data_IF_498935949546
#
_entry.id   IF_498935949546
#
_cell.length_a   1.000
_cell.length_b   1.000
_cell.length_c   1.000
_cell.angle_alpha   90.00
_cell.angle_beta   90.00
_cell.angle_gamma   90.00
#
_symmetry.space_group_name_H-M   'P 1'
#
loop_
_entity.id
_entity.type
_entity.pdbx_description
1 polymer ?
#
# COMPACT_ATOMS: atom_id res chain seq x y z
N UNK A 1 10.91 4.02 -13.34
CA UNK A 1 10.39 4.06 -14.63
C UNK A 1 8.72 3.95 -14.22
N UNK A 2 8.31 4.22 -15.08
CA UNK A 2 6.88 4.16 -15.19
C UNK A 2 6.45 3.90 -16.98
N UNK A 3 5.83 3.23 -17.27
CA UNK A 3 5.09 2.48 -18.70
C UNK A 3 3.47 2.58 -18.98
N UNK A 4 3.08 3.65 -20.36
CA UNK A 4 1.82 3.86 -19.49
C UNK A 4 1.27 3.00 -20.67
N UNK A 5 -0.05 1.85 -20.56
CA UNK A 5 -0.76 1.13 -21.57
C UNK A 5 -2.38 1.42 -22.22
N UNK A 6 -2.05 2.27 -23.23
CA UNK A 6 -3.59 2.82 -23.90
C UNK A 6 -4.25 1.78 -24.24
N UNK A 7 -3.82 0.00 -24.81
CA UNK A 7 -4.57 -0.54 -24.86
C UNK A 7 -5.38 -1.11 -23.89
N UNK A 8 -6.86 -1.40 -24.35
CA UNK A 8 -7.93 -2.13 -23.47
C UNK A 8 -7.16 -3.36 -23.24
N UNK A 9 -7.24 -3.54 -21.64
CA UNK A 9 -6.45 -4.75 -20.97
C UNK A 9 -7.81 -5.32 -20.16
N UNK A 10 -8.09 -6.34 -19.47
CA UNK A 10 -8.99 -6.87 -19.03
C UNK A 10 -8.46 -7.16 -17.68
N UNK A 11 -9.45 -6.74 -16.37
CA UNK A 11 -8.68 -6.73 -14.94
C UNK A 11 -8.39 -8.58 -14.81
N UNK A 12 -9.94 -9.36 -15.38
CA UNK A 12 -9.16 -10.60 -15.72
C UNK A 12 -8.37 -11.23 -15.86
N UNK A 13 -7.53 -11.72 -15.36
CA UNK A 13 -6.49 -12.25 -15.51
C UNK A 13 -5.00 -11.68 -16.60
N UNK A 14 -5.52 -10.32 -17.47
CA UNK A 14 -4.76 -10.32 -18.60
C UNK A 14 -3.58 -9.45 -17.74
N UNK A 15 -4.33 -8.71 -16.90
CA UNK A 15 -3.59 -7.35 -16.41
C UNK A 15 -2.37 -8.05 -15.16
N UNK A 16 -2.74 -9.38 -15.02
CA UNK A 16 -2.04 -9.83 -14.10
C UNK A 16 -1.07 -11.10 -14.62
N UNK A 17 -1.12 -11.20 -15.87
CA UNK A 17 -0.42 -11.55 -16.45
C UNK A 17 0.89 -11.05 -17.23
N UNK A 18 0.33 -9.76 -17.66
CA UNK A 18 1.46 -8.80 -18.21
C UNK A 18 2.15 -8.37 -17.06
N UNK A 19 1.64 -8.20 -16.08
CA UNK A 19 2.61 -7.29 -14.74
C UNK A 19 3.20 -8.12 -14.25
N UNK A 20 3.16 -9.56 -14.37
CA UNK A 20 3.85 -11.13 -13.95
C UNK A 20 4.98 -11.24 -14.81
N UNK A 21 4.88 -11.06 -16.32
CA UNK A 21 5.93 -11.09 -16.91
C UNK A 21 6.87 -9.62 -16.96
N UNK A 22 6.29 -9.02 -16.83
CA UNK A 22 7.04 -7.79 -16.74
C UNK A 22 7.95 -7.70 -15.41
N UNK A 23 7.70 -8.02 -14.41
CA UNK A 23 8.06 -8.09 -13.31
C UNK A 23 9.02 -9.04 -13.37
N UNK A 24 9.28 -10.50 -13.52
CA UNK A 24 10.31 -11.39 -13.75
C UNK A 24 11.43 -10.76 -14.87
N UNK A 25 10.90 -10.10 -15.84
CA UNK A 25 11.75 -9.17 -16.75
C UNK A 25 12.80 -7.90 -15.92
N UNK A 26 12.34 -7.51 -14.77
CA UNK A 26 12.97 -6.42 -13.99
C UNK A 26 12.71 -5.41 -14.46
N UNK A 27 11.21 -5.51 -15.39
CA UNK A 27 10.46 -4.47 -16.13
C UNK A 27 10.08 -2.87 -15.18
N UNK A 28 9.21 -1.82 -15.93
CA UNK A 28 8.51 -1.15 -15.01
C UNK A 28 7.66 -1.18 -14.30
N UNK A 29 7.52 0.06 -13.65
CA UNK A 29 5.64 0.21 -13.54
C UNK A 29 4.96 0.06 -14.58
N UNK A 30 3.77 -0.30 -14.45
CA UNK A 30 2.69 -0.47 -15.46
C UNK A 30 1.29 0.31 -15.04
N UNK A 31 1.39 1.67 -15.94
CA UNK A 31 -0.40 1.82 -15.78
C UNK A 31 -1.00 2.09 -16.49
N UNK A 32 -1.92 0.75 -16.68
CA UNK A 32 -3.12 0.65 -17.74
C UNK A 32 -4.24 1.84 -17.50
N UNK A 33 -4.15 2.38 -18.55
CA UNK A 33 -5.28 3.40 -18.61
C UNK A 33 -6.62 3.39 -18.84
N UNK A 34 -6.45 2.31 -19.68
CA UNK A 34 -8.20 1.56 -20.38
C UNK A 34 -7.99 0.50 -19.42
N UNK A 35 -8.54 -0.10 -18.60
CA UNK A 35 -9.34 -1.09 -18.18
C UNK A 35 -10.08 -1.84 -18.89
N UNK A 36 -10.23 -2.36 -19.30
CA UNK A 36 -12.11 -2.97 -19.90
C UNK A 36 -12.77 -3.11 -18.76
N UNK A 37 -14.35 -2.23 -19.55
CA UNK A 37 -14.72 -1.87 -18.44
C UNK A 37 -15.04 -0.89 -17.44
N UNK A 38 -13.73 -0.39 -17.75
CA UNK A 38 -14.02 0.83 -16.19
C UNK A 38 -13.22 2.39 -16.85
N UNK A 39 -13.72 3.11 -16.05
CA UNK A 39 -13.07 4.10 -16.42
C UNK A 39 -11.84 4.97 -15.27
N UNK A 40 -11.57 3.95 -14.51
CA UNK A 40 -10.66 4.77 -13.58
C UNK A 40 -9.20 3.54 -14.40
N UNK A 41 -8.27 4.36 -13.69
CA UNK A 41 -6.32 3.54 -14.13
C UNK A 41 -6.03 2.44 -13.07
N UNK A 42 -5.27 1.29 -13.83
CA UNK A 42 -4.74 0.33 -12.57
C UNK A 42 -3.39 0.59 -12.44
N UNK A 43 -2.63 0.90 -11.39
CA UNK A 43 -1.51 0.89 -11.74
C UNK A 43 -0.77 -0.43 -10.64
N UNK A 44 0.26 -1.37 -11.97
CA UNK A 44 0.93 -2.29 -11.40
C UNK A 44 1.91 -2.15 -10.95
N UNK A 45 2.91 -3.46 -10.50
CA UNK A 45 4.22 -2.93 -10.08
C UNK A 45 4.99 -1.99 -9.71
N UNK A 46 4.24 -0.97 -8.67
CA UNK A 46 4.78 0.29 -8.11
C UNK A 46 6.19 -0.37 -7.23
N UNK A 47 5.96 -1.28 -6.74
CA UNK A 47 7.29 -1.89 -5.80
C UNK A 47 8.25 -2.86 -6.57
N UNK A 48 7.86 -3.22 -7.83
CA UNK A 48 8.22 -4.60 -8.23
C UNK A 48 9.82 -4.59 -8.76
N UNK A 49 10.83 -3.42 -8.28
CA UNK A 49 12.14 -3.70 -7.73
C UNK A 49 12.17 -3.36 -6.56
N UNK A 50 13.73 -3.98 -6.32
CA UNK A 50 14.47 -3.60 -4.86
C UNK A 50 14.68 -1.96 -4.94
N UNK A 51 14.83 -1.28 -6.19
CA UNK A 51 15.61 0.36 -6.27
C UNK A 51 14.10 1.11 -6.02
N UNK A 52 12.83 0.69 -7.09
CA UNK A 52 11.55 1.37 -6.75
C UNK A 52 10.91 1.01 -4.70
N UNK A 53 11.45 0.13 -4.29
CA UNK A 53 11.21 -0.13 -2.57
C UNK A 53 11.78 0.98 -1.94
N UNK A 54 13.17 0.93 -2.59
CA UNK A 54 13.75 2.23 -1.86
C UNK A 54 13.27 3.65 -1.96
N UNK A 55 12.89 3.98 -3.55
CA UNK A 55 12.60 5.16 -3.58
C UNK A 55 11.38 5.50 -3.30
N UNK A 56 10.50 4.10 -2.58
CA UNK A 56 8.95 4.56 -1.99
C UNK A 56 9.41 4.93 -0.78
N UNK A 57 11.00 4.46 -0.25
CA UNK A 57 10.37 5.01 1.18
C UNK A 57 12.14 5.76 1.70
N UNK A 58 11.83 7.11 0.14
CA UNK A 58 12.78 8.14 0.62
C UNK A 58 13.88 7.65 0.36
N UNK A 59 14.53 6.45 -0.59
CA UNK A 59 16.04 5.97 -0.46
C UNK A 59 16.59 6.29 -1.79
N UNK A 60 17.98 6.01 -2.05
CA UNK A 60 18.14 6.31 -3.76
C UNK A 60 18.67 4.69 -3.44
N UNK A 61 18.91 3.81 -2.97
CA UNK A 61 19.80 2.55 -3.00
C UNK A 61 19.25 1.42 -1.66
N UNK A 62 18.69 0.06 -2.04
CA UNK A 62 18.14 -0.55 -0.98
C UNK A 62 19.33 -0.58 -0.12
N UNK A 63 20.55 -0.39 0.11
CA UNK A 63 21.24 -0.89 0.96
C UNK A 63 21.05 0.00 2.57
N UNK A 64 20.86 1.61 2.06
CA UNK A 64 20.17 2.83 2.62
C UNK A 64 18.33 2.24 3.18
N UNK A 65 18.48 1.11 2.83
CA UNK A 65 16.61 0.56 4.10
C UNK A 65 17.64 -0.21 5.38
N UNK A 66 18.68 -0.46 5.41
CA UNK A 66 19.27 -1.34 6.31
C UNK A 66 18.75 -0.15 7.70
N UNK A 67 19.04 1.41 7.79
CA UNK A 67 19.02 2.27 8.26
C UNK A 67 17.77 2.60 8.92
N UNK A 68 17.09 2.23 8.04
CA UNK A 68 15.39 2.08 8.63
C UNK A 68 14.90 0.80 9.16
N UNK A 69 15.82 -0.59 9.54
CA UNK A 69 15.78 -1.87 9.94
C UNK A 69 16.26 -1.14 11.44
N UNK A 70 17.88 -0.19 11.37
CA UNK A 70 18.21 0.07 12.49
C UNK A 70 17.58 0.91 12.99
N UNK A 71 16.51 1.65 12.73
CA UNK A 71 15.63 2.57 13.38
C UNK A 71 14.72 1.66 14.16
N UNK A 72 13.89 0.70 13.22
CA UNK A 72 12.82 0.19 13.78
C UNK A 72 13.10 -1.49 15.20
N UNK A 73 14.62 -1.71 14.91
CA UNK A 73 15.07 -2.31 16.22
C UNK A 73 15.41 -0.82 17.21
N UNK A 74 15.72 -0.25 17.21
CA UNK A 74 16.25 0.44 18.22
C UNK A 74 14.26 1.16 18.57
N UNK A 75 13.27 1.18 17.92
CA UNK A 75 11.96 1.63 18.52
C UNK A 75 11.42 -0.03 19.27
N UNK A 76 11.71 -0.65 18.98
CA UNK A 76 11.36 -2.24 19.64
C UNK A 76 12.02 -2.57 20.96
N UNK A 77 13.37 -2.20 20.99
CA UNK A 77 14.23 -2.16 22.50
C UNK A 77 15.02 -0.93 22.12
N UNK A 78 14.03 0.48 22.79
CA UNK A 78 14.99 1.26 23.14
C UNK A 78 15.91 1.34 24.26
N UNK A 79 17.15 1.80 24.08
CA UNK A 79 18.27 1.80 25.14
C UNK A 79 18.18 3.34 25.41
N UNK A 80 18.47 3.23 26.37
CA UNK A 80 18.21 4.85 27.32
C UNK A 80 19.77 5.44 27.19
N UNK A 81 20.16 6.60 26.54
CA UNK A 81 21.13 7.18 26.52
C UNK A 81 22.45 7.23 27.43
N UNK A 82 23.46 6.43 27.71
CA UNK A 82 24.52 6.13 28.13
C UNK A 82 25.64 7.50 28.68
N UNK A 83 25.26 8.52 28.23
CA UNK A 83 25.87 9.41 28.91
C UNK A 83 25.75 11.06 27.73
N UNK A 84 26.39 11.88 27.54
CA UNK A 84 25.87 13.32 26.81
C UNK A 84 26.48 13.16 25.81
N UNK A 85 27.11 12.00 25.05
CA UNK A 85 27.50 11.83 23.83
C UNK A 85 26.62 10.96 22.83
N UNK A 86 26.46 9.78 23.85
CA UNK A 86 25.41 8.88 23.06
C UNK A 86 23.83 9.54 22.73
N UNK A 87 23.28 10.65 23.70
CA UNK A 87 22.87 11.31 23.89
C UNK A 87 22.47 12.48 22.17
N UNK A 88 23.55 12.93 21.99
CA UNK A 88 24.01 13.88 21.22
C UNK A 88 24.00 12.44 19.42
N UNK A 89 24.30 11.61 19.72
CA UNK A 89 24.35 10.15 18.50
C UNK A 89 22.92 9.64 18.12
N UNK A 90 22.25 9.70 18.95
CA UNK A 90 20.84 9.12 19.22
C UNK A 90 19.93 10.33 18.62
N UNK A 91 20.31 11.27 19.04
CA UNK A 91 18.81 12.42 18.66
C UNK A 91 18.26 12.50 17.62
N UNK A 92 18.92 12.08 16.29
CA UNK A 92 18.83 11.95 15.27
C UNK A 92 17.57 10.86 15.38
N UNK A 93 17.81 9.69 15.60
CA UNK A 93 16.59 8.88 16.19
C UNK A 93 15.57 9.43 17.11
N UNK A 94 15.82 9.72 17.76
CA UNK A 94 14.69 10.48 18.34
C UNK A 94 13.76 11.55 18.03
N UNK A 95 14.17 12.22 16.92
CA UNK A 95 13.76 13.36 16.35
C UNK A 95 12.79 12.55 15.38
N UNK A 96 13.36 11.44 14.50
CA UNK A 96 12.18 10.69 13.59
C UNK A 96 11.41 10.26 14.44
N UNK A 97 11.25 9.27 15.23
CA UNK A 97 10.24 9.17 16.40
C UNK A 97 9.27 10.14 16.85
N UNK A 98 9.39 11.50 16.76
CA UNK A 98 8.69 12.52 17.31
C UNK A 98 7.95 13.04 16.12
N UNK A 99 8.35 12.98 15.04
CA UNK A 99 7.72 13.26 13.59
C UNK A 99 6.88 11.99 12.96
N UNK A 100 6.29 10.98 14.07
CA UNK A 100 5.94 9.95 13.18
C UNK A 100 4.35 9.63 13.74
N UNK A 101 3.99 10.46 14.53
CA UNK A 101 2.74 10.84 15.11
C UNK A 101 1.31 10.69 13.79
N UNK A 102 0.17 10.81 13.78
CA UNK A 102 -0.78 10.44 12.58
C UNK A 102 -0.76 12.21 12.63
N UNK A 103 -0.76 12.75 11.27
CA UNK A 103 -1.57 14.07 10.99
C UNK A 103 -2.90 13.99 10.99
N UNK A 104 -3.87 14.52 11.59
CA UNK A 104 -5.16 14.42 11.59
C UNK A 104 -5.60 16.02 10.21
N UNK A 105 -5.94 15.62 9.29
CA UNK A 105 -6.31 17.15 8.09
C UNK A 105 -7.65 16.92 8.03
N UNK A 106 -8.35 18.22 7.81
CA UNK A 106 -9.90 18.58 7.71
C UNK A 106 -10.40 18.24 6.72
N UNK A 107 -9.30 18.16 5.62
CA UNK A 107 -9.75 18.20 4.17
C UNK A 107 -8.35 17.24 3.00
N UNK A 108 -8.92 16.07 2.75
CA UNK A 108 -8.26 15.63 1.35
C UNK A 108 -8.45 15.06 0.38
N UNK A 109 -7.56 15.18 -0.63
CA UNK A 109 -7.82 14.97 -2.07
C UNK A 109 -8.66 13.50 -2.09
N UNK A 110 -8.44 12.77 -1.42
CA UNK A 110 -9.29 11.35 -1.09
C UNK A 110 -10.64 11.49 -0.65
N UNK A 111 -11.26 12.82 -0.30
CA UNK A 111 -12.48 12.98 0.13
C UNK A 111 -13.16 13.60 -1.15
N UNK A 112 -12.67 13.67 -2.05
CA UNK A 112 -13.53 14.67 -2.91
C UNK A 112 -14.22 14.09 -4.15
N UNK A 113 -13.93 12.86 -4.09
CA UNK A 113 -15.20 11.68 -4.25
C UNK A 113 -15.63 10.88 -3.28
N UNK A 114 -16.73 11.34 -2.66
CA UNK A 114 -17.83 10.32 -1.88
C UNK A 114 -19.10 9.61 -2.46
N UNK A 115 -18.92 8.08 -2.20
CA UNK A 115 -20.25 7.61 -2.44
C UNK A 115 -20.84 7.03 -1.12
N UNK A 116 -22.17 7.99 -0.64
CA UNK A 116 -22.85 7.06 0.58
C UNK A 116 -24.36 6.49 0.01
N UNK A 117 -25.22 5.63 0.81
CA UNK A 117 -26.32 5.22 0.99
C UNK A 117 -26.17 4.21 -0.46
N UNK A 118 -27.31 4.13 -0.63
CA UNK A 118 -27.60 3.70 -2.37
C UNK A 118 -26.33 3.63 -3.67
N UNK A 119 -25.57 4.80 -3.37
CA UNK A 119 -24.68 5.51 -4.30
C UNK A 119 -23.22 4.20 -4.37
N UNK A 120 -23.27 3.82 -3.08
CA UNK A 120 -22.03 2.81 -3.17
C UNK A 120 -22.22 2.05 -3.83
N UNK A 121 -20.94 1.50 -4.79
CA UNK A 121 -20.79 0.43 -5.83
C UNK A 121 -19.55 0.18 -5.89
N UNK A 122 -18.44 -0.67 -5.13
CA UNK A 122 -17.27 -1.20 -5.41
C UNK A 122 -17.02 -1.95 -6.18
N UNK A 123 -18.23 -2.03 -6.80
CA UNK A 123 -17.47 -3.12 -8.85
C UNK A 123 -17.66 -2.43 -9.79
N UNK A 124 -17.45 -0.51 -9.66
CA UNK A 124 -16.70 0.60 -10.31
C UNK A 124 -15.23 0.73 -10.25
N UNK A 125 -14.94 0.08 -9.36
CA UNK A 125 -13.36 -0.06 -9.28
C UNK A 125 -12.70 -0.98 -9.69
N UNK A 126 -11.89 -1.22 -10.71
CA UNK A 126 -10.72 -2.37 -11.67
C UNK A 126 -10.21 -2.98 -10.46
N UNK A 127 -10.85 -3.62 -9.67
CA UNK A 127 -10.03 -4.83 -8.40
C UNK A 127 -10.09 -6.02 -9.44
N UNK A 128 -8.88 -6.25 -9.43
CA UNK A 128 -8.23 -7.39 -10.82
C UNK A 128 -8.72 -8.36 -10.09
N UNK A 129 -8.61 -10.03 -11.10
CA UNK A 129 -9.18 -11.30 -10.52
C UNK A 129 -7.42 -11.53 -11.08
N UNK A 130 -6.60 -11.90 -10.05
CA UNK A 130 -5.56 -12.47 -10.35
C UNK A 130 -5.24 -14.10 -11.03
N UNK A 131 -5.73 -14.94 -10.12
CA UNK A 131 -5.49 -16.69 -10.72
C UNK A 131 -6.82 -16.75 -11.03
N UNK A 132 -6.83 -17.58 -12.07
CA UNK A 132 -8.19 -18.65 -12.93
C UNK A 132 -9.31 -19.18 -11.51
N UNK A 133 -8.44 -19.76 -10.43
CA UNK A 133 -9.49 -20.18 -9.28
C UNK A 133 -9.85 -19.18 -8.19
N UNK A 134 -9.55 -17.74 -8.23
CA UNK A 134 -10.08 -17.03 -7.49
C UNK A 134 -11.56 -17.04 -7.11
N UNK A 135 -11.94 -16.90 -5.92
CA UNK A 135 -13.66 -16.76 -5.63
C UNK A 135 -14.19 -15.91 -5.82
N UNK A 136 -13.51 -14.66 -6.43
CA UNK A 136 -14.33 -12.74 -6.82
C UNK A 136 -12.75 -12.08 -6.95
N UNK A 137 -13.06 -11.02 -7.28
CA UNK A 137 -12.09 -10.07 -7.59
C UNK A 137 -11.47 -9.55 -6.05
N UNK A 138 -10.37 -9.43 -5.58
CA UNK A 138 -9.50 -9.42 -5.06
C UNK A 138 -8.80 -7.70 -4.52
N UNK A 139 -8.97 -7.48 -3.77
CA UNK A 139 -8.40 -6.09 -3.26
C UNK A 139 -7.17 -6.77 -2.19
N UNK A 140 -5.50 -6.34 -3.21
CA UNK A 140 -4.35 -7.36 -2.55
C UNK A 140 -4.07 -6.17 -1.76
N UNK A 141 -3.74 -5.07 -2.22
CA UNK A 141 -3.04 -3.77 -1.30
C UNK A 141 -3.74 -3.05 -0.30
N UNK A 142 -4.93 -3.12 0.19
CA UNK A 142 -5.79 -2.66 1.22
C UNK A 142 -5.24 -2.42 2.50
N UNK A 143 -4.80 -1.24 3.07
CA UNK A 143 -4.08 -0.79 4.02
C UNK A 143 -5.37 -0.77 5.05
N UNK A 144 -5.96 -1.27 5.66
CA UNK A 144 -7.23 -1.21 6.70
C UNK A 144 -6.63 -0.64 8.54
N UNK A 145 -7.47 0.05 7.76
CA UNK A 145 -7.69 0.76 9.42
C UNK A 145 -8.64 0.12 10.72
N UNK A 146 -8.42 -0.14 11.91
CA UNK A 146 -8.99 -0.76 12.42
C UNK A 146 -8.50 -0.04 13.79
N UNK A 147 -10.04 0.11 14.55
CA UNK A 147 -10.22 0.18 16.25
C UNK A 147 -10.73 -0.92 17.15
N UNK A 148 -10.33 -1.29 18.20
CA UNK A 148 -11.41 -2.11 18.86
C UNK A 148 -11.97 -1.09 19.42
N UNK A 149 -13.02 -1.61 20.07
CA UNK A 149 -13.95 -1.10 20.88
C UNK A 149 -13.87 0.02 22.18
N UNK A 150 -13.10 -0.80 22.47
CA UNK A 150 -12.63 0.32 24.07
C UNK A 150 -10.83 0.19 23.99
N UNK A 151 -10.25 0.30 23.05
CA UNK A 151 -8.84 1.08 22.19
C UNK A 151 -8.51 2.19 22.23
N UNK A 152 -8.01 3.54 22.70
CA UNK A 152 -7.70 4.35 21.60
C UNK A 152 -6.89 4.13 20.68
N UNK A 153 -6.04 3.36 20.51
CA UNK A 153 -5.03 3.12 19.44
C UNK A 153 -5.48 2.05 18.33
N UNK A 154 -5.49 2.89 17.49
CA UNK A 154 -5.53 2.42 15.86
C UNK A 154 -4.65 1.35 15.48
N UNK A 155 -4.64 0.15 14.66
CA UNK A 155 -3.62 -0.67 14.02
C UNK A 155 -3.81 -0.64 12.52
N UNK A 156 -2.97 -0.53 11.99
CA UNK A 156 -2.80 -0.26 10.41
C UNK A 156 -2.19 -1.97 10.03
N UNK A 157 -2.85 -2.59 8.83
CA UNK A 157 -2.49 -3.64 8.12
C UNK A 157 -2.84 -4.14 6.96
N UNK A 158 -2.03 -4.34 6.40
CA UNK A 158 -2.26 -5.24 4.91
C UNK A 158 -3.15 -6.79 5.61
N UNK A 159 -4.55 -6.09 4.70
CA UNK A 159 -5.66 -7.39 4.88
C UNK A 159 -5.99 -7.55 3.40
N UNK A 160 -6.20 -8.58 2.91
CA UNK A 160 -6.95 -8.77 1.60
C UNK A 160 -8.34 -9.07 2.08
N UNK A 161 -8.92 -8.42 0.42
CA UNK A 161 -10.48 -8.16 0.34
C UNK A 161 -11.12 -8.66 -0.93
N UNK A 162 -11.86 -9.63 -0.49
CA UNK A 162 -12.56 -10.20 -1.91
C UNK A 162 -13.91 -9.60 -1.81
N UNK A 163 -14.08 -8.65 -3.36
CA UNK A 163 -15.81 -8.08 -3.36
C UNK A 163 -16.34 -9.02 -3.68
N UNK A 164 -17.69 -9.24 -3.03
CA UNK A 164 -18.89 -9.91 -3.03
C UNK A 164 -19.94 -9.24 -3.76
N UNK A 165 -19.84 -7.81 -3.65
CA UNK A 165 -21.10 -7.37 -4.19
C UNK A 165 -20.84 -5.67 -4.46
N UNK A 166 -21.41 -4.62 -4.39
CA UNK A 166 -21.77 -3.39 -4.79
C UNK A 166 -21.29 -2.80 -2.99
N UNK A 167 -21.64 -2.95 -1.99
CA UNK A 167 -21.36 -3.13 -0.82
C UNK A 167 -20.85 -3.54 0.25
N UNK A 168 -19.99 -5.11 -0.44
CA UNK A 168 -19.92 -5.78 0.75
C UNK A 168 -18.60 -6.38 -0.04
N UNK A 169 -17.53 -6.16 1.45
CA UNK A 169 -16.60 -7.33 1.17
C UNK A 169 -16.26 -7.97 2.18
N UNK A 170 -15.65 -9.27 1.72
CA UNK A 170 -15.13 -10.08 2.79
C UNK A 170 -13.41 -9.97 3.57
N UNK A 171 -13.19 -10.58 4.69
CA UNK A 171 -11.95 -9.94 4.57
C UNK A 171 -11.66 -11.04 5.70
N UNK A 172 -10.47 -11.53 6.15
CA UNK A 172 -9.74 -12.52 7.06
C UNK A 172 -8.97 -11.65 8.11
N UNK A 173 -9.54 -12.37 9.33
CA UNK A 173 -8.35 -11.29 10.26
C UNK A 173 -7.92 -12.79 11.08
N UNK A 174 -6.32 -12.88 11.21
CA UNK A 174 -5.65 -13.86 11.83
C UNK A 174 -4.98 -12.81 13.08
N UNK A 175 -6.02 -13.42 14.33
CA UNK A 175 -5.50 -13.01 15.69
C UNK A 175 -4.28 -14.01 16.30
#
# INVERSE_FOLDING_TARGET
>A
QLKRISQSVDPYLEMTEIADRTLRAGGPALLFENPKGYDMPVLCNLFGTPQRVAMGMGKEDVSALREVGELLAFLKEPEPPRGFRDLFDKAPKFKQVLNMPTKVLHSAPCQEQIWEGDAVDITKIPVMQCWPEDAAPLITWGLTVTRGPNKPRQNLGIYRQQVLGKNKVIMRWLS
#
